data_IF_940770243957
#
_entry.id   IF_940770243957
#
_cell.length_a   1.000
_cell.length_b   1.000
_cell.length_c   1.000
_cell.angle_alpha   90.00
_cell.angle_beta   90.00
_cell.angle_gamma   90.00
#
_symmetry.space_group_name_H-M   'P 1'
#
loop_
_entity.id
_entity.type
_entity.pdbx_description
1 polymer ?
#
# COMPACT_ATOMS: atom_id res chain seq x y z
N UNK A 1 -30.34 34.07 12.80
CA UNK A 1 -30.53 33.19 11.48
C UNK A 1 -32.32 33.42 11.80
N UNK A 2 -32.75 34.50 10.28
CA UNK A 2 -34.13 34.27 9.94
C UNK A 2 -34.72 33.34 9.33
N UNK A 3 -35.83 32.69 9.02
CA UNK A 3 -36.74 31.90 8.78
C UNK A 3 -35.99 31.58 7.41
N UNK A 4 -35.84 32.59 6.27
CA UNK A 4 -35.07 32.21 5.21
C UNK A 4 -33.84 32.18 5.12
N UNK A 5 -33.18 32.58 5.96
CA UNK A 5 -31.63 31.80 6.21
C UNK A 5 -31.44 30.36 6.63
N UNK A 6 -32.53 30.44 7.58
CA UNK A 6 -32.88 28.39 7.97
C UNK A 6 -33.00 27.44 7.00
N UNK A 7 -33.77 27.88 6.29
CA UNK A 7 -34.17 27.28 4.95
C UNK A 7 -32.81 27.38 4.28
N UNK A 8 -32.74 28.34 3.49
CA UNK A 8 -31.21 28.46 2.76
C UNK A 8 -29.54 27.73 3.11
N UNK A 9 -29.85 27.44 4.70
CA UNK A 9 -28.83 26.55 5.01
C UNK A 9 -29.22 25.34 5.12
N UNK A 10 -30.31 24.71 5.40
CA UNK A 10 -30.55 23.56 5.47
C UNK A 10 -30.87 22.87 3.87
N UNK A 11 -30.93 23.43 2.62
CA UNK A 11 -30.58 23.39 1.20
C UNK A 11 -28.65 22.63 1.31
N UNK A 12 -28.57 24.01 1.53
CA UNK A 12 -26.86 23.69 1.49
C UNK A 12 -26.74 22.51 2.14
N UNK A 13 -26.63 22.15 3.75
CA UNK A 13 -26.33 21.52 4.23
C UNK A 13 -26.54 19.85 3.50
N UNK A 14 -27.88 19.93 3.29
CA UNK A 14 -28.53 18.68 2.48
C UNK A 14 -28.02 18.07 1.34
N UNK A 15 -27.26 19.19 0.34
CA UNK A 15 -26.08 19.62 -0.61
C UNK A 15 -25.14 18.99 -0.25
N UNK A 16 -24.64 19.50 0.72
CA UNK A 16 -22.99 18.60 0.88
C UNK A 16 -23.35 16.86 1.27
N UNK A 17 -24.08 16.66 2.03
CA UNK A 17 -24.51 15.36 2.71
C UNK A 17 -24.70 14.76 1.29
N UNK A 18 -25.50 14.82 0.86
CA UNK A 18 -25.64 14.10 -0.77
C UNK A 18 -24.40 14.12 -1.76
N UNK A 19 -23.59 15.65 -1.85
CA UNK A 19 -22.00 15.42 -2.01
C UNK A 19 -20.97 14.50 -1.69
N UNK A 20 -21.36 14.42 -0.53
CA UNK A 20 -20.16 13.53 0.31
C UNK A 20 -20.69 11.87 0.41
N UNK A 21 -21.72 11.85 -0.22
CA UNK A 21 -22.34 10.25 -0.72
C UNK A 21 -21.65 9.95 -1.88
N UNK A 22 -21.01 10.57 -2.67
CA UNK A 22 -20.32 10.52 -3.95
C UNK A 22 -19.18 10.44 -3.86
N UNK A 23 -18.51 10.75 -2.68
CA UNK A 23 -16.81 10.80 -2.46
C UNK A 23 -16.18 9.64 -1.52
N UNK A 24 -15.75 9.05 -2.26
CA UNK A 24 -15.04 7.98 -1.71
C UNK A 24 -13.85 8.35 -0.39
N UNK A 25 -14.34 7.68 0.56
CA UNK A 25 -13.17 8.12 1.23
C UNK A 25 -12.09 7.20 1.59
N UNK A 26 -12.25 5.61 2.15
CA UNK A 26 -11.64 4.92 2.23
C UNK A 26 -12.14 3.76 0.95
N UNK A 27 -10.82 2.87 0.15
CA UNK A 27 -11.31 1.52 -0.77
C UNK A 27 -10.83 0.64 -0.59
N UNK A 28 -11.12 -0.17 -0.85
CA UNK A 28 -10.45 -1.59 -0.30
C UNK A 28 -10.88 -2.89 -1.91
N UNK A 29 -9.81 -3.28 -2.33
CA UNK A 29 -9.79 -3.88 -3.82
C UNK A 29 -9.92 -5.13 -3.19
N UNK A 30 -10.97 -6.31 -3.69
CA UNK A 30 -10.77 -7.29 -3.67
C UNK A 30 -10.85 -8.19 -1.95
N UNK A 31 -11.59 -7.54 -1.06
CA UNK A 31 -11.94 -8.28 0.45
C UNK A 31 -12.02 -9.58 -0.19
N UNK A 32 -11.57 -10.61 0.85
CA UNK A 32 -11.45 -12.25 1.05
C UNK A 32 -13.27 -12.36 0.99
N UNK A 33 -13.98 -11.50 2.07
CA UNK A 33 -15.38 -11.88 1.56
C UNK A 33 -16.14 -11.70 0.31
N UNK A 34 -15.42 -11.05 -0.49
CA UNK A 34 -15.95 -10.45 -1.58
C UNK A 34 -15.04 -10.72 -2.94
N UNK A 35 -13.72 -11.68 -3.45
CA UNK A 35 -13.43 -11.60 -4.27
C UNK A 35 -13.16 -10.59 -5.53
N UNK A 36 -14.52 -11.00 -6.05
CA UNK A 36 -14.57 -9.98 -7.39
C UNK A 36 -15.57 -8.83 -7.60
N UNK A 37 -15.21 -8.01 -5.96
CA UNK A 37 -15.59 -6.71 -5.52
C UNK A 37 -14.95 -5.77 -5.11
N UNK A 38 -15.35 -4.54 -5.12
CA UNK A 38 -14.43 -3.73 -4.61
C UNK A 38 -15.33 -2.92 -3.13
N UNK A 39 -14.87 -2.69 -1.70
CA UNK A 39 -15.59 -2.25 -0.77
C UNK A 39 -15.39 -0.93 -0.83
N UNK A 40 -16.11 0.04 0.14
CA UNK A 40 -16.20 1.81 0.27
C UNK A 40 -16.80 2.63 1.10
N UNK A 41 -16.00 2.96 1.65
CA UNK A 41 -16.42 3.62 2.88
C UNK A 41 -16.58 5.14 2.46
N UNK A 42 -17.62 5.78 2.44
CA UNK A 42 -17.56 7.36 1.92
C UNK A 42 -17.49 8.37 2.65
N UNK A 43 -17.54 9.81 2.24
CA UNK A 43 -17.34 10.63 3.07
C UNK A 43 -18.45 11.21 3.70
N UNK A 44 -19.66 10.76 3.66
CA UNK A 44 -20.60 10.48 4.40
C UNK A 44 -21.21 9.48 5.79
N UNK A 45 -20.34 8.81 5.47
CA UNK A 45 -20.43 7.56 6.44
C UNK A 45 -21.66 6.46 5.65
N UNK A 46 -21.81 6.53 4.43
CA UNK A 46 -22.23 5.41 3.31
C UNK A 46 -20.79 4.73 3.56
N UNK A 47 -21.79 2.90 3.74
CA UNK A 47 -21.03 1.68 3.19
C UNK A 47 -21.29 0.82 1.74
N UNK A 48 -20.50 0.97 0.69
CA UNK A 48 -20.69 0.40 -0.15
C UNK A 48 -20.00 -1.12 -0.96
N UNK A 49 -20.86 -1.79 -1.60
CA UNK A 49 -19.50 -2.95 -2.04
C UNK A 49 -19.87 -3.22 -3.42
N UNK A 50 -19.48 -2.49 -4.12
CA UNK A 50 -19.39 -2.66 -5.64
C UNK A 50 -19.33 -4.02 -6.11
N UNK A 51 -19.94 -5.24 -7.55
CA UNK A 51 -19.19 -6.29 -7.64
C UNK A 51 -18.93 -5.64 -9.31
N UNK A 52 -18.55 -6.82 -9.79
CA UNK A 52 -17.63 -6.84 -11.66
C UNK A 52 -18.93 -6.20 -12.24
N UNK A 53 -20.32 -7.09 -11.73
CA UNK A 53 -21.69 -6.53 -12.75
C UNK A 53 -22.27 -5.39 -12.52
N UNK A 54 -21.87 -4.54 -11.66
CA UNK A 54 -22.09 -3.18 -11.48
C UNK A 54 -23.49 -3.18 -10.44
N UNK A 55 -23.59 -4.19 -9.82
CA UNK A 55 -24.43 -4.33 -9.09
C UNK A 55 -23.96 -3.84 -8.00
N UNK A 56 -24.15 -2.76 -6.68
CA UNK A 56 -23.76 -2.34 -5.73
C UNK A 56 -24.88 -2.53 -4.56
N UNK A 57 -24.35 -3.35 -3.23
CA UNK A 57 -24.60 -3.46 -1.78
C UNK A 57 -24.22 -2.17 -1.24
N UNK A 58 -25.53 -1.13 -0.20
CA UNK A 58 -25.16 0.04 0.07
C UNK A 58 -25.72 -0.31 1.49
N UNK A 59 -25.06 0.14 2.32
CA UNK A 59 -25.84 0.56 3.36
C UNK A 59 -25.36 1.82 3.81
N UNK A 60 -26.63 2.72 4.16
CA UNK A 60 -26.85 4.38 4.52
C UNK A 60 -26.26 4.54 5.86
N UNK A 61 -25.82 5.72 6.47
CA UNK A 61 -25.28 6.23 7.48
C UNK A 61 -26.49 5.96 8.71
N UNK A 62 -25.83 5.36 9.65
CA UNK A 62 -27.57 5.21 10.58
C UNK A 62 -28.41 4.12 10.70
N UNK A 63 -28.03 3.70 9.36
CA UNK A 63 -29.00 2.65 9.04
C UNK A 63 -28.24 1.04 9.23
N UNK A 64 -29.26 0.10 9.84
CA UNK A 64 -28.72 -1.58 9.59
C UNK A 64 -29.15 -2.15 8.56
N UNK A 65 -30.00 -1.53 7.85
CA UNK A 65 -30.40 -2.31 6.62
C UNK A 65 -29.47 -2.08 5.69
N UNK A 66 -29.55 -2.90 4.64
CA UNK A 66 -28.05 -3.04 3.26
C UNK A 66 -29.41 -3.67 2.04
N UNK A 67 -29.10 -2.47 1.13
CA UNK A 67 -29.68 -2.47 -0.35
C UNK A 67 -28.64 -3.21 -1.28
N UNK A 68 -29.86 -4.03 -2.17
CA UNK A 68 -28.93 -4.43 -3.65
C UNK A 68 -29.42 -3.38 -4.39
N UNK A 69 -28.21 -2.18 -4.96
CA UNK A 69 -28.71 -1.79 -6.23
C UNK A 69 -28.73 -2.57 -7.30
N UNK A 70 -29.56 -2.63 -8.77
CA UNK A 70 -28.99 -2.86 -9.56
C UNK A 70 -28.56 -1.92 -10.71
N UNK A 71 -27.83 -1.83 -11.82
CA UNK A 71 -27.70 -1.13 -12.75
C UNK A 71 -29.21 -0.50 -13.40
N UNK A 72 -30.05 -1.32 -13.50
CA UNK A 72 -31.46 -1.55 -14.15
C UNK A 72 -32.13 -0.13 -13.47
N UNK A 73 -31.54 0.28 -12.06
CA UNK A 73 -32.04 1.36 -11.16
C UNK A 73 -33.51 0.62 -9.72
N UNK A 74 -33.26 -0.74 -10.30
CA UNK A 74 -33.71 -1.51 -9.19
C UNK A 74 -33.35 -1.50 -8.04
N UNK A 75 -34.15 -2.09 -6.53
CA UNK A 75 -33.26 -2.31 -5.46
C UNK A 75 -34.32 -3.09 -5.15
N UNK A 76 -33.28 -3.39 -3.86
CA UNK A 76 -34.01 -4.99 -3.03
C UNK A 76 -33.22 -5.03 -1.66
N UNK A 77 -34.05 -5.53 -0.55
CA UNK A 77 -33.37 -5.66 0.90
C UNK A 77 -32.52 -7.34 0.36
N UNK A 78 -31.63 -6.77 1.29
CA UNK A 78 -30.91 -7.96 1.03
C UNK A 78 -30.86 -8.50 2.50
N UNK A 79 -31.25 -10.03 2.64
CA UNK A 79 -32.05 -11.10 3.93
C UNK A 79 -31.27 -11.91 4.32
N UNK A 80 -30.38 -12.45 3.42
CA UNK A 80 -29.19 -13.53 3.56
C UNK A 80 -28.79 -12.83 4.67
N UNK A 81 -28.83 -13.63 5.56
CA UNK A 81 -28.00 -14.34 6.80
C UNK A 81 -26.41 -13.82 6.90
N UNK A 82 -26.12 -15.08 5.86
CA UNK A 82 -24.23 -15.19 5.55
C UNK A 82 -23.98 -14.06 4.87
N UNK A 83 -24.70 -13.01 3.16
CA UNK A 83 -23.85 -12.26 2.95
C UNK A 83 -24.06 -11.06 4.04
N UNK A 84 -25.09 -10.58 4.80
CA UNK A 84 -25.08 -9.17 5.78
C UNK A 84 -23.83 -10.12 7.24
N UNK A 85 -23.31 -11.30 6.87
CA UNK A 85 -22.57 -11.31 8.16
C UNK A 85 -20.97 -10.95 7.30
N UNK A 86 -20.89 -11.42 6.07
CA UNK A 86 -19.52 -11.43 5.23
C UNK A 86 -19.63 -9.50 4.85
N UNK A 87 -20.94 -8.75 4.84
CA UNK A 87 -21.03 -7.63 4.75
C UNK A 87 -20.26 -6.62 5.75
N UNK A 88 -20.95 -6.81 7.14
CA UNK A 88 -20.43 -6.46 8.38
C UNK A 88 -19.29 -6.83 8.76
N UNK A 89 -18.44 -8.06 8.02
CA UNK A 89 -17.02 -8.24 8.59
C UNK A 89 -16.00 -7.55 7.97
N UNK A 90 -16.78 -7.05 6.17
CA UNK A 90 -15.97 -6.06 5.70
C UNK A 90 -15.51 -4.90 6.01
N UNK A 91 -17.38 -4.05 6.76
CA UNK A 91 -17.30 -2.53 7.50
C UNK A 91 -17.02 -2.96 8.55
N UNK A 92 -17.12 -3.51 9.03
CA UNK A 92 -16.18 -3.63 10.81
C UNK A 92 -14.96 -3.39 10.51
N UNK A 93 -13.72 -4.41 9.46
CA UNK A 93 -12.24 -3.98 8.87
C UNK A 93 -12.48 -2.59 8.75
N UNK A 94 -13.14 -2.03 7.83
CA UNK A 94 -12.50 -0.98 6.88
C UNK A 94 -13.09 -0.04 7.73
N UNK A 95 -13.84 0.12 9.01
CA UNK A 95 -13.91 1.47 10.34
C UNK A 95 -12.78 1.28 11.03
N UNK A 96 -12.57 0.00 11.28
CA UNK A 96 -11.00 0.09 12.09
C UNK A 96 -9.86 0.55 11.09
N UNK A 97 -9.97 0.53 10.37
CA UNK A 97 -8.66 1.02 9.06
C UNK A 97 -8.58 2.46 9.05
N UNK A 98 -10.10 2.80 8.93
CA UNK A 98 -10.68 4.43 8.63
C UNK A 98 -10.07 5.14 10.48
N UNK A 99 -10.46 4.38 11.47
CA UNK A 99 -9.99 4.82 12.29
C UNK A 99 -8.63 4.90 12.94
N UNK A 100 -8.08 3.82 12.56
CA UNK A 100 -6.35 3.94 12.64
C UNK A 100 -5.77 5.35 11.66
N UNK A 101 -6.23 5.11 10.12
CA UNK A 101 -5.57 6.28 9.21
C UNK A 101 -5.89 7.42 10.10
N UNK A 102 -7.00 7.84 10.54
CA UNK A 102 -7.30 9.12 10.86
C UNK A 102 -6.56 9.72 12.28
N UNK A 103 -6.65 8.67 12.98
CA UNK A 103 -5.28 8.67 14.74
C UNK A 103 -3.95 9.33 13.96
N UNK A 104 -3.33 8.54 12.43
CA UNK A 104 -2.17 8.52 13.00
C UNK A 104 -1.62 9.01 11.47
N UNK A 105 -2.35 9.32 10.28
CA UNK A 105 -1.99 9.81 9.20
C UNK A 105 -3.28 10.95 8.62
N UNK A 106 -4.46 11.03 9.12
CA UNK A 106 -5.19 12.21 9.15
C UNK A 106 -5.25 12.87 8.10
N UNK A 107 -5.47 11.89 6.37
CA UNK A 107 -5.38 12.38 5.67
C UNK A 107 -6.49 11.30 4.61
N UNK A 108 -7.38 11.72 3.85
CA UNK A 108 -8.26 11.23 2.90
C UNK A 108 -7.99 11.50 1.38
N UNK A 109 -8.15 10.95 0.43
CA UNK A 109 -8.94 9.59 0.49
C UNK A 109 -7.59 8.16 0.36
N UNK A 110 -8.49 7.15 1.14
CA UNK A 110 -7.52 6.08 1.20
C UNK A 110 -7.89 5.09 0.11
N UNK A 111 -6.63 3.89 -0.38
CA UNK A 111 -7.35 3.10 -1.32
C UNK A 111 -5.90 2.15 -1.20
N UNK A 112 -5.85 0.94 -0.49
CA UNK A 112 -5.99 -0.20 -0.76
C UNK A 112 -6.23 -1.89 -1.16
N UNK A 113 -5.32 -2.65 -1.58
CA UNK A 113 -5.26 -4.33 -1.47
C UNK A 113 -4.43 -4.90 -0.65
N UNK A 114 -5.06 -6.11 -0.10
CA UNK A 114 -4.18 -7.16 0.47
C UNK A 114 -3.97 -8.71 -0.36
N UNK A 115 -2.67 -8.65 -0.76
CA UNK A 115 -2.61 -9.84 -1.13
C UNK A 115 -2.78 -10.66 -0.55
N UNK A 116 -2.98 -11.94 -0.94
CA UNK A 116 -3.31 -13.74 -0.27
C UNK A 116 -2.56 -14.36 -0.45
N UNK A 117 -1.08 -13.74 -1.46
CA UNK A 117 -0.31 -14.58 -1.62
C UNK A 117 0.67 -14.55 -0.23
N UNK A 118 0.14 -15.25 0.83
CA UNK A 118 1.23 -15.82 1.38
C UNK A 118 1.27 -17.04 2.12
N UNK A 119 1.46 -17.95 1.51
CA UNK A 119 2.30 -19.32 2.34
C UNK A 119 2.31 -21.00 0.98
N UNK A 120 3.09 -20.31 0.13
CA UNK A 120 4.16 -21.61 -0.17
C UNK A 120 5.07 -21.62 0.06
N UNK A 121 4.73 -22.54 1.42
CA UNK A 121 6.13 -23.03 2.02
C UNK A 121 7.63 -23.82 0.73
N UNK A 122 8.45 -23.76 1.22
CA UNK A 122 9.76 -23.92 0.13
C UNK A 122 9.62 -25.77 0.81
N UNK A 123 9.24 -26.32 0.13
CA UNK A 123 9.31 -27.59 -0.08
C UNK A 123 10.55 -27.34 -0.72
N UNK A 124 11.99 -28.17 0.23
CA UNK A 124 12.80 -28.38 -0.31
C UNK A 124 12.79 -29.96 -0.95
N UNK A 125 13.29 -29.90 -2.28
CA UNK A 125 13.20 -30.68 -3.25
C UNK A 125 14.89 -31.20 -2.91
N UNK A 126 15.23 -31.91 -2.53
CA UNK A 126 16.53 -32.68 -2.31
C UNK A 126 17.46 -33.54 -3.81
N UNK A 127 17.79 -33.50 -4.33
CA UNK A 127 18.50 -34.07 -5.23
C UNK A 127 17.92 -35.22 -6.18
N UNK A 128 17.84 -34.66 -7.44
CA UNK A 128 18.58 -36.43 -8.18
C UNK A 128 19.91 -36.16 -9.13
N UNK A 129 20.91 -36.91 -9.11
CA UNK A 129 21.88 -37.00 -10.06
C UNK A 129 21.71 -37.09 -11.77
N UNK A 130 22.31 -36.62 -12.44
CA UNK A 130 22.49 -37.48 -13.67
C UNK A 130 23.10 -36.48 -14.75
N UNK A 131 24.43 -36.52 -15.56
CA UNK A 131 24.97 -36.43 -16.40
C UNK A 131 24.82 -37.24 -17.20
N UNK A 132 24.87 -37.26 -18.86
CA UNK A 132 26.09 -37.77 -19.52
C UNK A 132 26.23 -36.88 -20.76
N UNK A 133 27.44 -36.74 -21.35
CA UNK A 133 27.77 -36.44 -22.32
C UNK A 133 28.16 -36.23 -23.63
N UNK A 134 28.11 -35.58 -24.27
CA UNK A 134 28.89 -35.81 -25.98
C UNK A 134 27.85 -35.62 -26.95
N UNK A 135 27.96 -35.42 -28.40
CA UNK A 135 28.92 -34.64 -29.42
C UNK A 135 28.56 -33.93 -30.26
N UNK A 136 29.22 -32.71 -30.30
CA UNK A 136 29.76 -32.22 -31.90
C UNK A 136 28.71 -31.77 -33.02
N UNK A 137 28.74 -30.88 -33.79
CA UNK A 137 28.82 -29.94 -34.43
C UNK A 137 28.57 -28.93 -35.32
N UNK A 138 29.68 -28.37 -36.21
CA UNK A 138 29.57 -26.75 -36.01
C UNK A 138 28.82 -26.02 -36.83
N UNK A 139 29.23 -24.29 -36.94
CA UNK A 139 28.89 -23.40 -37.68
C UNK A 139 27.22 -22.59 -37.64
N UNK A 140 27.12 -21.27 -37.01
CA UNK A 140 27.88 -20.36 -37.47
C UNK A 140 27.56 -19.14 -35.89
N UNK A 141 28.66 -18.56 -36.31
CA UNK A 141 28.91 -17.37 -35.29
C UNK A 141 27.53 -16.25 -35.06
N UNK A 142 27.48 -15.54 -34.23
CA UNK A 142 27.62 -14.39 -33.64
C UNK A 142 27.13 -14.25 -32.34
N UNK A 143 28.29 -14.37 -31.28
CA UNK A 143 28.61 -13.00 -30.53
C UNK A 143 27.66 -11.87 -29.55
N UNK A 144 28.50 -12.42 -28.47
CA UNK A 144 27.43 -11.29 -27.23
C UNK A 144 26.71 -11.99 -25.99
N UNK A 145 27.01 -12.70 -25.88
CA UNK A 145 26.20 -13.17 -23.81
C UNK A 145 27.37 -12.16 -23.32
N UNK A 146 26.99 -11.41 -22.72
CA UNK A 146 27.47 -10.93 -21.60
C UNK A 146 26.78 -11.06 -19.73
N UNK A 147 27.41 -12.62 -19.25
CA UNK A 147 27.35 -12.87 -17.89
C UNK A 147 28.20 -12.11 -17.09
N UNK A 148 27.66 -11.35 -16.11
CA UNK A 148 27.89 -10.70 -15.29
C UNK A 148 27.99 -11.34 -13.56
N UNK A 149 28.98 -11.24 -13.39
CA UNK A 149 29.82 -12.29 -12.06
C UNK A 149 29.15 -11.89 -10.55
N UNK A 150 29.90 -13.24 -10.27
CA UNK A 150 29.65 -13.13 -8.40
C UNK A 150 30.26 -11.81 -8.19
N UNK A 151 29.27 -11.06 -6.88
CA UNK A 151 30.23 -9.64 -6.59
C UNK A 151 31.41 -10.97 -5.68
N UNK A 152 33.06 -10.06 -5.95
CA UNK A 152 33.52 -10.23 -5.15
C UNK A 152 33.89 -9.21 -4.23
N UNK A 153 34.34 -9.33 -2.39
CA UNK A 153 34.06 -8.67 -2.07
C UNK A 153 35.94 -8.06 -2.23
N UNK A 154 36.09 -6.36 -2.55
CA UNK A 154 37.64 -5.64 -2.05
C UNK A 154 37.20 -4.17 -1.97
N UNK A 155 38.00 -3.83 -0.43
CA UNK A 155 37.93 -2.63 -0.17
C UNK A 155 38.88 -1.64 -0.98
N UNK A 156 37.88 -0.46 -1.63
CA UNK A 156 38.56 0.86 -1.73
C UNK A 156 38.17 2.18 -2.09
N UNK A 157 37.57 2.69 -1.31
CA UNK A 157 37.27 4.10 -1.16
C UNK A 157 37.30 5.11 -2.46
N UNK A 158 36.23 5.28 -2.47
CA UNK A 158 35.51 6.73 -3.69
C UNK A 158 34.46 6.96 -2.68
N UNK A 159 35.12 8.53 -2.01
CA UNK A 159 34.02 8.85 -0.92
C UNK A 159 32.91 9.45 -2.32
N UNK A 160 32.06 8.51 -2.08
CA UNK A 160 30.16 9.26 -2.28
C UNK A 160 30.30 10.03 -0.76
N UNK A 161 29.76 11.34 -0.79
CA UNK A 161 29.34 11.77 -0.10
C UNK A 161 28.25 10.91 0.90
N UNK A 162 28.03 10.22 1.56
CA UNK A 162 27.15 9.44 2.56
C UNK A 162 27.19 10.50 3.59
N UNK A 163 26.43 11.09 3.21
CA UNK A 163 25.66 12.52 4.39
C UNK A 163 25.00 11.42 5.04
N UNK A 164 25.31 9.92 5.79
CA UNK A 164 25.32 9.20 7.00
C UNK A 164 24.91 10.25 8.58
N UNK A 165 23.81 11.37 8.60
CA UNK A 165 23.88 12.21 9.97
C UNK A 165 23.41 11.06 10.57
N UNK A 166 23.79 10.84 11.71
CA UNK A 166 22.90 9.57 12.62
C UNK A 166 21.70 10.28 13.21
N UNK A 167 20.41 10.23 12.87
CA UNK A 167 19.14 10.37 13.33
C UNK A 167 19.42 9.45 14.86
N UNK A 168 18.43 10.30 15.44
CA UNK A 168 18.19 9.91 16.72
C UNK A 168 17.58 7.81 17.28
N UNK A 169 17.12 7.44 16.06
CA UNK A 169 16.37 6.18 15.84
C UNK A 169 17.34 4.98 15.12
N UNK A 170 18.82 5.48 14.66
CA UNK A 170 19.45 4.55 13.81
C UNK A 170 19.43 4.44 12.97
N UNK A 171 18.49 4.31 12.44
CA UNK A 171 17.78 4.25 11.13
C UNK A 171 18.78 5.03 9.98
N UNK A 172 19.23 4.22 8.63
CA UNK A 172 20.24 4.62 7.99
C UNK A 172 19.43 5.11 6.80
N UNK A 173 19.30 6.72 5.84
CA UNK A 173 18.67 6.93 4.73
C UNK A 173 19.57 7.16 3.41
N UNK A 174 19.00 7.34 2.40
CA UNK A 174 19.77 7.26 1.28
C UNK A 174 19.23 8.06 0.57
N UNK A 175 19.19 9.22 -0.28
CA UNK A 175 18.56 10.14 -0.69
C UNK A 175 19.23 10.32 -2.31
N UNK A 176 18.26 10.08 -2.82
CA UNK A 176 18.57 11.09 -4.74
C UNK A 176 19.07 12.45 -4.69
N UNK A 177 19.17 12.08 -5.72
CA UNK A 177 20.21 13.75 -6.55
C UNK A 177 18.95 15.06 -6.26
N UNK A 178 17.60 14.54 -6.12
CA UNK A 178 16.47 15.57 -6.07
C UNK A 178 16.43 16.01 -4.39
N UNK A 179 17.14 14.89 -3.90
CA UNK A 179 16.86 15.17 -1.92
C UNK A 179 15.93 14.67 -1.14
N UNK A 180 15.31 13.13 -1.85
CA UNK A 180 14.13 12.58 -1.93
C UNK A 180 14.65 11.38 -1.53
N UNK A 181 14.18 11.05 -0.04
CA UNK A 181 14.57 9.70 0.43
C UNK A 181 14.48 8.46 -0.56
N UNK A 182 15.85 7.66 -0.86
CA UNK A 182 15.25 6.66 -1.94
C UNK A 182 15.63 5.04 -1.55
N UNK A 183 16.14 4.89 -0.08
CA UNK A 183 15.91 3.90 0.76
C UNK A 183 16.25 4.19 2.64
N UNK A 184 15.58 3.59 3.03
CA UNK A 184 15.89 3.51 4.41
C UNK A 184 16.14 1.67 4.85
N UNK A 185 16.86 1.90 6.07
CA UNK A 185 17.29 0.69 6.55
C UNK A 185 17.54 0.94 7.46
N UNK A 186 17.08 0.36 8.66
CA UNK A 186 17.04 -0.03 10.23
C UNK A 186 18.03 -0.89 10.70
N UNK A 187 18.59 -0.17 12.15
CA UNK A 187 19.59 -0.83 12.56
C UNK A 187 19.33 -2.68 12.64
N UNK A 188 18.57 -3.40 12.27
CA UNK A 188 18.63 -4.87 12.46
C UNK A 188 18.29 -5.34 10.91
N UNK A 189 19.25 -4.21 10.35
CA UNK A 189 19.38 -4.57 8.36
C UNK A 189 18.22 -5.09 8.01
N UNK A 190 17.05 -4.55 8.46
CA UNK A 190 15.34 -4.40 7.24
C UNK A 190 15.93 -3.35 6.72
N UNK A 191 15.60 -3.13 5.19
CA UNK A 191 15.86 -1.74 4.39
C UNK A 191 14.40 -2.15 3.37
N UNK A 192 14.04 -0.96 3.18
CA UNK A 192 12.82 -0.67 2.39
C UNK A 192 13.86 0.49 1.15
N UNK A 193 13.63 0.29 -0.16
CA UNK A 193 13.93 1.43 -1.05
C UNK A 193 12.97 1.14 -2.30
N UNK A 194 12.63 2.44 -2.76
CA UNK A 194 12.29 2.47 -4.27
C UNK A 194 13.09 1.43 -5.38
N UNK A 195 12.31 1.05 -5.99
CA UNK A 195 12.92 0.58 -7.07
C UNK A 195 13.22 1.42 -8.35
N UNK A 196 14.91 0.83 -9.08
CA UNK A 196 15.39 1.69 -9.86
C UNK A 196 14.72 1.52 -10.94
N UNK A 197 13.83 0.52 -11.41
CA UNK A 197 12.95 0.72 -13.01
C UNK A 197 11.77 0.73 -12.66
N UNK A 198 11.18 1.29 -11.90
CA UNK A 198 9.79 1.97 -11.54
C UNK A 198 9.26 2.65 -9.89
N UNK A 199 9.69 4.15 -9.83
CA UNK A 199 8.79 4.95 -8.55
C UNK A 199 7.61 4.06 -8.27
N UNK A 200 6.80 3.38 -8.88
CA UNK A 200 6.13 2.51 -8.03
C UNK A 200 5.88 0.86 -7.83
N UNK A 201 7.37 1.06 -7.49
CA UNK A 201 7.52 -0.44 -7.39
C UNK A 201 8.45 -0.09 -6.19
N UNK A 202 8.56 -1.23 -4.44
CA UNK A 202 8.75 -1.15 -3.42
C UNK A 202 10.12 -2.29 -3.64
N UNK A 203 11.20 -1.76 -3.34
CA UNK A 203 11.92 -3.32 -2.84
C UNK A 203 11.88 -3.47 -1.57
N UNK A 204 11.89 -4.54 -0.71
CA UNK A 204 11.94 -4.67 1.21
C UNK A 204 12.89 -6.14 0.79
N UNK A 205 13.52 -6.28 2.40
CA UNK A 205 14.30 -6.84 2.46
C UNK A 205 14.01 -6.75 4.57
N UNK A 206 13.73 -8.47 4.47
CA UNK A 206 13.36 -8.46 6.26
C UNK A 206 14.44 -8.67 6.95
N UNK A 207 15.59 -8.87 6.59
CA UNK A 207 16.82 -9.36 7.80
C UNK A 207 18.31 -10.03 6.62
N UNK A 208 19.34 -9.50 6.95
CA UNK A 208 20.41 -9.80 6.26
C UNK A 208 20.43 -11.26 5.67
N UNK A 209 20.42 -11.43 4.41
CA UNK A 209 20.73 -12.73 3.59
C UNK A 209 19.08 -13.27 3.46
N UNK A 210 18.29 -12.70 3.58
CA UNK A 210 16.57 -12.81 3.15
C UNK A 210 16.73 -12.29 1.59
N UNK A 211 15.75 -13.14 0.92
CA UNK A 211 15.20 -12.45 -0.23
C UNK A 211 14.54 -11.32 -0.28
N UNK A 212 14.92 -10.50 -1.76
CA UNK A 212 14.20 -9.15 -1.99
C UNK A 212 12.93 -9.64 -2.42
N UNK A 213 12.37 -9.21 -1.86
CA UNK A 213 10.33 -8.71 -1.84
C UNK A 213 9.96 -7.33 -2.70
N UNK A 214 9.32 -7.29 -3.69
CA UNK A 214 8.84 -6.86 -4.44
C UNK A 214 7.51 -6.53 -4.56
N UNK A 215 6.85 -5.00 -4.07
CA UNK A 215 5.65 -4.81 -3.56
C UNK A 215 5.31 -3.68 -5.08
N UNK A 216 4.65 -3.64 -5.95
CA UNK A 216 3.69 -2.68 -6.27
C UNK A 216 2.67 -2.23 -5.91
N UNK A 217 2.91 -0.52 -6.05
CA UNK A 217 1.85 0.57 -5.66
C UNK A 217 1.67 0.56 -4.49
N UNK A 218 2.26 1.67 -3.11
CA UNK A 218 2.24 2.26 -2.63
C UNK A 218 2.46 3.84 -2.60
N UNK A 219 1.09 4.07 -3.13
CA UNK A 219 0.81 5.87 -3.44
C UNK A 219 1.43 6.96 -2.31
N UNK A 220 1.31 6.57 -1.06
CA UNK A 220 1.89 6.66 0.18
C UNK A 220 3.69 7.58 0.21
N UNK A 221 4.86 6.92 -0.74
CA UNK A 221 6.20 7.22 -0.53
C UNK A 221 6.50 7.87 -1.43
N UNK A 222 5.47 8.29 -2.64
CA UNK A 222 6.65 9.20 -3.41
C UNK A 222 6.16 10.39 -3.20
N UNK A 223 6.25 10.99 -1.99
CA UNK A 223 5.69 12.84 -1.69
C UNK A 223 6.83 12.90 -0.43
N UNK A 224 7.86 12.45 -0.11
CA UNK A 224 8.24 12.31 1.13
C UNK A 224 9.36 13.58 0.74
N UNK A 225 9.11 15.22 0.87
CA UNK A 225 10.03 15.79 0.82
C UNK A 225 10.85 16.68 2.09
N UNK A 226 12.13 16.35 1.70
CA UNK A 226 13.19 16.64 3.36
C UNK A 226 13.81 18.04 3.38
N UNK A 227 13.16 18.57 4.11
CA UNK A 227 13.42 20.28 4.13
C UNK A 227 14.80 20.43 4.82
N UNK A 228 15.24 21.37 4.35
CA UNK A 228 16.77 22.35 4.92
C UNK A 228 16.00 23.22 6.00
N UNK A 229 16.50 23.03 7.15
CA UNK A 229 16.55 24.67 7.91
C UNK A 229 17.77 25.32 7.62
N UNK A 230 17.68 26.86 7.74
CA UNK A 230 18.99 27.97 7.69
C UNK A 230 19.81 27.17 7.93
N UNK A 231 20.32 26.03 8.47
CA UNK A 231 21.63 25.85 9.18
C UNK A 231 21.76 24.94 8.50
N UNK A 232 21.71 24.30 7.40
CA UNK A 232 21.75 22.91 6.55
C UNK A 232 21.95 21.66 7.37
N UNK A 233 20.72 22.18 8.27
CA UNK A 233 20.41 21.00 9.23
C UNK A 233 19.14 20.02 8.80
N UNK A 234 19.20 18.63 8.14
CA UNK A 234 18.26 18.16 7.31
C UNK A 234 17.10 18.07 8.50
N UNK A 235 15.66 18.30 8.44
CA UNK A 235 14.46 18.09 9.59
C UNK A 235 13.31 16.98 8.76
N UNK A 236 13.52 15.87 8.53
CA UNK A 236 12.52 15.15 8.43
C UNK A 236 11.75 15.30 10.06
N UNK A 237 9.98 15.69 9.26
CA UNK A 237 9.11 16.20 10.12
C UNK A 237 9.07 15.03 10.75
N UNK A 238 9.27 14.77 12.53
CA UNK A 238 9.00 14.18 13.68
C UNK A 238 7.66 13.20 13.10
N UNK A 239 6.84 13.87 11.99
CA UNK A 239 5.58 12.84 11.39
C UNK A 239 5.94 12.01 10.48
N UNK A 240 7.14 12.67 9.30
CA UNK A 240 7.56 11.71 8.57
C UNK A 240 8.26 10.53 9.06
N UNK A 241 9.23 10.84 10.03
CA UNK A 241 9.90 9.45 10.31
C UNK A 241 8.74 8.46 11.14
N UNK A 242 7.51 8.87 12.09
CA UNK A 242 6.90 7.98 12.22
C UNK A 242 6.16 7.42 10.95
N UNK A 243 5.33 7.82 10.33
CA UNK A 243 4.80 7.30 8.99
C UNK A 243 5.59 6.46 8.59
N UNK A 244 6.95 6.55 8.38
CA UNK A 244 8.39 5.51 7.98
C UNK A 244 8.30 3.99 9.29
N UNK A 245 8.45 4.67 10.28
CA UNK A 245 8.06 4.15 11.24
C UNK A 245 6.56 2.72 11.78
N UNK A 246 5.67 3.51 11.03
CA UNK A 246 4.37 2.83 11.20
C UNK A 246 3.96 1.88 9.79
N UNK A 247 4.82 2.26 8.44
CA UNK A 247 5.03 1.20 7.65
C UNK A 247 6.08 0.28 7.91
N UNK A 248 7.26 0.22 8.94
CA UNK A 248 8.19 -0.93 9.27
C UNK A 248 7.66 -1.74 10.03
N UNK A 249 6.53 -1.21 11.00
CA UNK A 249 6.28 -1.73 12.02
C UNK A 249 4.72 -2.57 11.79
N UNK A 250 3.99 -1.89 10.93
CA UNK A 250 1.99 -2.38 10.76
C UNK A 250 2.03 -3.29 9.18
N UNK A 251 2.66 -2.75 8.07
CA UNK A 251 2.58 -3.38 6.72
C UNK A 251 4.01 -4.49 7.04
N UNK A 252 4.59 -5.07 7.56
CA UNK A 252 4.83 -6.10 7.80
C UNK A 252 5.02 -7.15 8.68
N UNK A 253 3.93 -8.16 8.90
CA UNK A 253 3.81 -9.29 9.61
C UNK A 253 4.97 -9.26 10.52
N UNK A 254 5.45 -9.04 11.65
CA UNK A 254 5.97 -10.10 12.62
C UNK A 254 6.03 -11.30 12.18
N UNK A 255 6.79 -12.05 11.58
CA UNK A 255 6.61 -13.81 11.49
C UNK A 255 7.24 -14.40 13.15
#
# INVERSE_FOLDING_TARGET
>A
MNSNERGLYGQIANAVVVMRGRVDKVVYQRPPQFPSAVAKIMENGSFRIVFRDQRRMVQKPGSRDVQLHFPNGRKEDVLEPDTLSRFDEVRTFLQKVESVWEEQIGRFPLSFTISSESTISPRIAVSESRVPLSVKNNQSQCLLTQRSAPATFDPCTKVSLECSRKFLSGMRFKMNKNNEVCSVESPDGRYLRISSVSNSKFVYRSHPGSCEQRFVDLTAFSKLHVDHDRKGHLKCSDEEEKVIGILFQKLLPFT
#
